data_IF_366316869787
#
_entry.id   IF_366316869787
#
_cell.length_a   1.000
_cell.length_b   1.000
_cell.length_c   1.000
_cell.angle_alpha   90.00
_cell.angle_beta   90.00
_cell.angle_gamma   90.00
#
_symmetry.space_group_name_H-M   'P 1'
#
loop_
_entity.id
_entity.type
_entity.pdbx_description
1 polymer ?
#
# COMPACT_ATOMS: atom_id res chain seq x y z
N UNK A 1 -19.53 16.83 9.70
CA UNK A 1 -18.55 15.77 10.35
C UNK A 1 -19.10 15.61 11.29
N UNK A 2 -18.61 14.01 11.25
CA UNK A 2 -18.55 13.54 12.89
C UNK A 2 -17.81 13.81 13.56
N UNK A 3 -17.60 14.06 14.46
CA UNK A 3 -16.78 14.66 15.81
C UNK A 3 -16.04 13.28 16.36
N UNK A 4 -15.31 12.60 16.23
CA UNK A 4 -14.31 11.49 17.19
C UNK A 4 -13.58 12.09 17.85
N UNK A 5 -13.92 11.92 18.69
CA UNK A 5 -13.19 12.02 20.02
C UNK A 5 -12.42 10.72 20.42
N UNK A 6 -10.74 10.89 19.91
CA UNK A 6 -9.80 10.33 20.19
C UNK A 6 -9.02 9.78 21.41
N UNK A 7 -9.31 10.96 22.26
CA UNK A 7 -9.13 10.73 23.60
C UNK A 7 -8.77 9.41 24.58
N UNK A 8 -9.36 8.65 24.28
CA UNK A 8 -9.40 7.22 24.96
C UNK A 8 -8.63 5.89 24.28
N UNK A 9 -8.35 6.14 23.14
CA UNK A 9 -8.15 4.97 22.57
C UNK A 9 -6.30 4.85 22.44
N UNK A 10 -5.42 4.61 22.75
CA UNK A 10 -4.32 4.40 22.94
C UNK A 10 -3.84 3.19 22.74
N UNK A 11 -4.17 2.27 21.97
CA UNK A 11 -3.60 1.07 21.27
C UNK A 11 -2.53 1.16 20.43
N UNK A 12 -2.78 2.05 19.21
CA UNK A 12 -1.61 2.92 18.83
C UNK A 12 -0.27 2.84 19.92
N UNK A 13 -0.42 3.87 20.29
CA UNK A 13 0.74 4.22 21.66
C UNK A 13 1.22 3.22 22.14
N UNK A 14 0.35 2.16 22.58
CA UNK A 14 0.99 1.17 23.29
C UNK A 14 1.50 0.48 22.80
N UNK A 15 1.32 0.15 21.09
CA UNK A 15 1.68 -0.94 20.75
C UNK A 15 2.90 -0.20 20.37
N UNK A 16 3.37 1.08 19.84
CA UNK A 16 5.03 1.64 19.30
C UNK A 16 5.23 1.51 20.82
N UNK A 17 5.31 2.06 21.44
CA UNK A 17 5.56 2.07 23.19
C UNK A 17 6.37 0.28 23.38
N UNK A 18 5.48 -0.47 22.80
CA UNK A 18 6.21 -1.65 23.20
C UNK A 18 7.24 -2.03 22.13
N UNK A 19 6.72 -1.84 21.11
CA UNK A 19 8.34 -1.84 20.17
C UNK A 19 9.19 -1.04 20.20
N UNK A 20 9.13 0.33 20.85
CA UNK A 20 9.83 0.97 21.51
C UNK A 20 10.82 0.40 22.68
N UNK A 21 10.64 -0.42 23.02
CA UNK A 21 10.98 -0.78 24.57
C UNK A 21 11.47 -2.62 23.71
N UNK A 22 10.73 -3.19 23.03
CA UNK A 22 11.96 -4.17 22.25
C UNK A 22 12.84 -4.27 21.16
N UNK A 23 12.48 -2.64 21.02
CA UNK A 23 14.19 -2.10 19.88
C UNK A 23 14.87 -2.31 20.46
N UNK A 24 15.98 -2.33 21.52
CA UNK A 24 17.07 -2.75 22.24
C UNK A 24 17.39 -4.27 22.31
N UNK A 25 16.35 -5.16 22.70
CA UNK A 25 16.40 -6.11 22.41
C UNK A 25 16.86 -6.98 20.71
N UNK A 26 16.04 -6.03 19.72
CA UNK A 26 16.44 -6.35 18.41
C UNK A 26 17.73 -6.38 17.93
N UNK A 27 18.58 -5.16 18.46
CA UNK A 27 19.68 -5.22 18.17
C UNK A 27 20.74 -6.36 19.07
N UNK A 28 20.26 -6.42 20.32
CA UNK A 28 20.87 -8.02 21.09
C UNK A 28 20.52 -9.06 20.21
N UNK A 29 19.49 -9.50 19.48
CA UNK A 29 18.72 -10.64 18.78
C UNK A 29 19.77 -10.74 17.79
N UNK A 30 20.61 -9.50 17.03
CA UNK A 30 21.03 -9.99 15.91
C UNK A 30 22.72 -9.76 16.13
N UNK A 31 22.98 -9.18 17.36
CA UNK A 31 23.66 -9.69 17.81
C UNK A 31 24.15 -10.78 17.84
N UNK A 32 23.59 -11.82 18.88
CA UNK A 32 23.18 -12.97 19.63
C UNK A 32 23.39 -14.10 17.92
N UNK A 33 22.43 -13.79 16.83
CA UNK A 33 22.10 -14.45 15.44
C UNK A 33 23.98 -14.72 15.08
N UNK A 34 24.14 -13.42 14.66
CA UNK A 34 25.17 -13.86 14.28
C UNK A 34 26.31 -14.37 14.47
N UNK A 35 26.27 -14.80 15.94
CA UNK A 35 27.49 -15.28 16.92
C UNK A 35 27.24 -16.76 17.01
N UNK A 36 25.84 -16.91 17.23
CA UNK A 36 25.46 -18.15 16.95
C UNK A 36 25.38 -18.90 15.63
N UNK A 37 25.39 -17.85 14.25
CA UNK A 37 26.01 -17.91 12.77
C UNK A 37 27.28 -18.56 12.55
N UNK A 38 28.13 -17.98 13.51
CA UNK A 38 29.72 -18.73 13.75
C UNK A 38 30.34 -19.99 14.10
N UNK A 39 29.11 -20.49 14.93
CA UNK A 39 29.18 -21.36 15.48
C UNK A 39 28.88 -22.47 14.42
N UNK A 40 29.12 -23.69 13.92
CA UNK A 40 29.02 -24.90 12.87
C UNK A 40 27.40 -25.21 13.84
N UNK A 41 26.46 -24.54 12.66
CA UNK A 41 24.72 -25.00 12.86
C UNK A 41 24.64 -26.53 12.70
N UNK A 42 25.44 -27.25 11.90
CA UNK A 42 25.65 -28.73 11.55
C UNK A 42 25.50 -29.43 12.84
N UNK A 43 26.72 -29.09 13.17
CA UNK A 43 27.36 -29.91 14.69
C UNK A 43 26.76 -29.44 16.06
N UNK A 44 26.21 -28.57 16.11
CA UNK A 44 25.36 -28.26 17.54
C UNK A 44 24.16 -28.08 17.11
N UNK A 45 23.43 -29.20 17.89
CA UNK A 45 21.23 -28.98 17.78
C UNK A 45 21.32 -27.77 18.72
N UNK A 46 21.82 -27.47 19.99
CA UNK A 46 21.30 -26.20 20.54
C UNK A 46 21.41 -24.98 20.08
N UNK A 47 22.78 -24.82 19.44
CA UNK A 47 23.04 -23.48 18.36
C UNK A 47 21.91 -23.24 17.09
N UNK A 48 21.75 -24.27 16.88
CA UNK A 48 20.63 -24.21 15.62
C UNK A 48 18.98 -23.95 16.17
N UNK A 49 18.58 -24.65 17.27
CA UNK A 49 17.41 -23.96 17.97
C UNK A 49 17.52 -22.67 18.37
N UNK A 50 18.68 -22.14 19.30
CA UNK A 50 18.56 -21.06 19.42
C UNK A 50 19.19 -19.97 18.52
N UNK A 51 19.03 -20.16 17.43
CA UNK A 51 19.05 -19.71 15.90
C UNK A 51 17.64 -19.41 15.22
N UNK A 52 16.65 -20.16 15.64
CA UNK A 52 15.77 -20.64 15.48
C UNK A 52 14.86 -19.47 15.67
N UNK A 53 14.84 -19.59 17.26
CA UNK A 53 14.31 -18.75 18.06
C UNK A 53 14.50 -17.49 18.24
N UNK A 54 16.42 -16.92 18.20
CA UNK A 54 16.49 -15.53 17.88
C UNK A 54 15.60 -15.27 16.51
N UNK A 55 15.73 -16.22 15.19
CA UNK A 55 14.96 -15.79 14.17
C UNK A 55 13.90 -15.26 14.20
N UNK A 56 13.05 -15.51 14.78
CA UNK A 56 11.57 -15.69 15.10
C UNK A 56 11.01 -14.61 16.07
N UNK A 57 12.27 -14.61 17.04
CA UNK A 57 11.97 -13.26 17.42
C UNK A 57 12.79 -11.74 16.72
N UNK A 58 13.73 -12.18 16.00
CA UNK A 58 13.75 -11.11 14.67
C UNK A 58 12.59 -10.61 13.98
N UNK A 59 11.86 -11.64 13.52
CA UNK A 59 10.60 -11.47 12.87
C UNK A 59 9.52 -10.70 13.78
N UNK A 60 9.26 -10.91 14.97
CA UNK A 60 8.22 -10.55 15.60
C UNK A 60 8.55 -8.95 15.71
N UNK A 61 10.31 -8.84 16.03
CA UNK A 61 10.49 -7.85 16.23
C UNK A 61 10.58 -6.51 15.26
N UNK A 62 10.93 -6.69 14.21
CA UNK A 62 11.60 -6.49 12.91
C UNK A 62 10.11 -5.19 11.98
N UNK A 63 10.94 -3.79 11.85
CA UNK A 63 10.00 -2.86 11.17
C UNK A 63 10.54 -3.26 9.86
N UNK A 64 9.41 -3.93 9.11
CA UNK A 64 9.78 -3.87 7.42
C UNK A 64 9.84 -2.78 7.03
N UNK A 65 11.08 -2.10 6.29
CA UNK A 65 11.07 -1.34 5.19
C UNK A 65 9.76 -1.24 3.99
N UNK A 66 9.51 -0.56 3.45
CA UNK A 66 8.53 -0.78 2.15
C UNK A 66 9.82 -1.24 1.06
N UNK A 67 9.07 -2.37 0.79
CA UNK A 67 9.28 -3.29 -0.91
C UNK A 67 9.49 -2.22 -2.03
N UNK A 68 10.63 -2.31 -2.59
CA UNK A 68 10.74 -2.08 -3.89
C UNK A 68 10.04 -2.98 -4.85
N UNK A 69 9.80 -1.82 -6.09
CA UNK A 69 9.55 -2.70 -7.23
C UNK A 69 10.26 -3.81 -7.96
N UNK A 70 11.52 -3.10 -7.86
CA UNK A 70 12.84 -4.25 -8.37
C UNK A 70 12.63 -4.58 -9.68
N UNK A 71 11.74 -3.88 -10.65
CA UNK A 71 11.60 -4.48 -12.04
C UNK A 71 13.16 -4.06 -12.58
N UNK A 72 14.13 -4.71 -13.25
CA UNK A 72 14.63 -4.02 -13.65
C UNK A 72 15.06 -4.09 -15.37
N UNK A 73 14.22 -5.10 -15.64
CA UNK A 73 13.90 -5.12 -17.33
C UNK A 73 12.63 -5.39 -17.84
N UNK A 74 12.16 -5.49 -18.78
CA UNK A 74 11.23 -5.97 -19.75
C UNK A 74 11.89 -6.75 -21.09
N UNK A 75 10.70 -7.70 -21.88
CA UNK A 75 11.09 -8.19 -23.21
C UNK A 75 9.92 -7.92 -23.98
N UNK A 76 10.25 -7.14 -24.99
CA UNK A 76 9.29 -6.72 -25.89
C UNK A 76 9.44 -7.06 -27.47
N UNK A 77 9.48 -8.00 -27.97
CA UNK A 77 10.03 -8.73 -29.17
C UNK A 77 11.23 -9.22 -29.60
N UNK A 78 11.36 -10.02 -28.60
CA UNK A 78 12.77 -10.81 -28.19
C UNK A 78 13.95 -9.68 -28.00
N UNK A 79 13.39 -8.94 -27.86
CA UNK A 79 14.87 -7.55 -27.24
C UNK A 79 14.61 -7.38 -25.50
N UNK A 80 15.61 -7.24 -24.80
CA UNK A 80 15.64 -7.00 -23.41
C UNK A 80 15.79 -5.70 -23.45
N UNK A 81 14.62 -5.02 -22.71
CA UNK A 81 14.24 -3.72 -22.74
C UNK A 81 15.13 -3.17 -20.97
N UNK A 82 15.89 -2.48 -20.33
CA UNK A 82 15.60 -2.22 -19.17
C UNK A 82 15.11 -1.49 -18.71
N UNK A 83 14.24 -1.00 -17.63
CA UNK A 83 13.36 -0.66 -16.76
C UNK A 83 14.16 0.40 -15.91
N UNK A 84 13.52 1.85 -16.19
CA UNK A 84 14.17 2.63 -15.21
C UNK A 84 12.80 3.42 -14.04
N UNK A 85 12.50 2.88 -13.31
CA UNK A 85 11.31 3.35 -12.59
C UNK A 85 11.78 4.77 -11.73
N UNK A 86 10.99 5.68 -11.69
CA UNK A 86 11.16 7.03 -11.45
C UNK A 86 9.71 7.70 -10.80
N UNK A 87 10.17 8.58 -9.82
CA UNK A 87 9.10 8.98 -9.46
C UNK A 87 8.67 10.56 -10.67
N UNK A 88 7.65 10.91 -10.75
CA UNK A 88 7.76 12.05 -11.50
C UNK A 88 6.83 12.89 -11.25
N UNK A 89 5.97 12.53 -10.05
CA UNK A 89 5.24 13.64 -9.38
C UNK A 89 5.33 13.14 -7.53
N UNK A 90 5.46 14.53 -7.20
CA UNK A 90 5.08 13.73 -5.51
C UNK A 90 4.13 14.91 -4.69
N UNK A 91 3.27 14.25 -4.47
CA UNK A 91 2.76 15.06 -3.66
C UNK A 91 2.56 14.22 -2.03
N UNK A 92 1.73 15.17 -1.17
CA UNK A 92 2.27 15.04 0.46
C UNK A 92 1.27 13.22 1.07
N UNK A 93 0.58 12.57 -0.03
CA UNK A 93 0.24 11.66 0.08
C UNK A 93 0.34 10.54 -0.80
N UNK A 94 0.66 11.01 -1.55
CA UNK A 94 1.24 9.77 -3.01
C UNK A 94 1.92 10.67 -3.96
N UNK A 95 3.03 9.55 -4.10
CA UNK A 95 3.89 9.51 -5.55
C UNK A 95 2.90 8.91 -6.75
N UNK A 96 3.18 9.38 -7.53
CA UNK A 96 3.29 9.00 -9.08
C UNK A 96 4.61 8.60 -9.50
N UNK A 97 4.49 7.40 -9.66
CA UNK A 97 5.73 6.21 -10.74
C UNK A 97 5.68 6.37 -12.03
N UNK A 98 6.59 6.10 -12.59
CA UNK A 98 6.92 6.08 -14.06
C UNK A 98 7.86 4.95 -14.23
N UNK A 99 7.58 3.39 -15.44
CA UNK A 99 8.30 2.83 -15.54
C UNK A 99 9.02 2.63 -17.04
N UNK A 100 10.17 3.88 -16.82
CA UNK A 100 10.60 4.07 -18.54
C UNK A 100 11.22 2.74 -19.49
N UNK A 101 11.05 2.40 -20.04
CA UNK A 101 12.11 1.63 -21.10
C UNK A 101 13.13 2.52 -21.71
N UNK A 102 14.16 1.61 -21.48
CA UNK A 102 15.66 2.70 -21.42
C UNK A 102 15.64 1.98 -23.27
N UNK A 103 15.94 3.60 -24.08
CA UNK A 103 16.32 2.79 -25.66
C UNK A 103 15.66 2.30 -26.45
N UNK A 104 14.24 2.11 -26.11
CA UNK A 104 12.40 2.01 -26.32
C UNK A 104 11.98 2.76 -27.10
N UNK A 105 11.52 3.20 -28.60
CA UNK A 105 11.75 4.25 -29.18
C UNK A 105 9.87 4.27 -29.46
N UNK A 106 9.51 3.12 -29.79
CA UNK A 106 8.08 2.81 -29.95
C UNK A 106 6.87 3.42 -28.96
N UNK A 107 6.12 4.19 -29.55
CA UNK A 107 5.16 5.10 -28.60
C UNK A 107 4.17 3.80 -28.08
N UNK A 108 3.16 3.48 -26.72
CA UNK A 108 2.63 2.67 -26.63
C UNK A 108 1.44 3.34 -25.82
N UNK A 109 0.38 2.82 -25.55
CA UNK A 109 -0.81 3.06 -24.85
C UNK A 109 -0.28 3.18 -23.12
N UNK A 110 -0.65 4.81 -22.84
CA UNK A 110 -0.68 4.94 -21.92
C UNK A 110 -1.11 4.43 -20.75
N UNK A 111 -0.67 4.37 -19.70
CA UNK A 111 -1.41 3.36 -18.51
C UNK A 111 -1.45 3.64 -17.07
N UNK A 112 -2.22 4.54 -16.46
CA UNK A 112 -2.58 5.04 -15.18
C UNK A 112 -2.96 3.69 -14.36
N UNK A 113 -2.52 3.09 -13.66
CA UNK A 113 -2.68 1.94 -12.21
C UNK A 113 -2.72 2.83 -10.89
N UNK A 114 -4.14 2.97 -10.64
CA UNK A 114 -4.48 3.19 -9.54
C UNK A 114 -4.47 2.27 -8.39
N UNK A 115 -3.39 1.89 -7.79
CA UNK A 115 -3.09 0.90 -6.66
C UNK A 115 -3.96 1.13 -5.00
N UNK A 116 -4.20 -0.15 -4.45
CA UNK A 116 -5.25 0.57 -3.28
C UNK A 116 -4.42 0.64 -2.10
N UNK A 117 -4.83 1.70 -1.36
CA UNK A 117 -4.25 2.17 -0.38
C UNK A 117 -3.90 1.81 0.84
N UNK A 118 -5.38 0.81 1.17
CA UNK A 118 -5.28 -0.70 1.76
C UNK A 118 -4.77 -1.84 1.34
N UNK A 119 -3.06 -2.02 1.97
CA UNK A 119 -2.35 -3.07 1.35
C UNK A 119 -0.99 -2.60 1.52
N UNK A 120 -0.44 -2.17 2.46
CA UNK A 120 0.87 -1.46 2.50
C UNK A 120 1.45 -1.02 1.34
N UNK A 121 1.61 -1.45 0.21
CA UNK A 121 2.41 -1.02 -0.87
C UNK A 121 1.82 -0.70 -1.97
N UNK A 122 2.18 -0.10 -3.40
CA UNK A 122 1.61 -0.06 -4.31
C UNK A 122 2.93 -1.69 -4.56
N UNK A 123 3.58 -2.25 -4.75
CA UNK A 123 4.61 -3.37 -5.00
C UNK A 123 3.62 -4.18 -4.53
N UNK A 124 2.71 -3.90 -4.11
CA UNK A 124 1.82 -5.58 -4.06
C UNK A 124 1.46 -5.62 -5.75
N UNK A 125 1.35 -4.76 -6.44
CA UNK A 125 1.24 -4.80 -7.99
C UNK A 125 1.98 -5.30 -8.82
N UNK A 126 3.27 -5.79 -8.24
CA UNK A 126 4.54 -5.47 -9.09
C UNK A 126 4.22 -6.78 -10.31
N UNK A 127 3.31 -7.86 -9.84
CA UNK A 127 3.60 -8.62 -11.09
C UNK A 127 2.72 -7.98 -12.29
N UNK A 128 1.67 -7.46 -11.88
CA UNK A 128 1.00 -6.69 -12.11
C UNK A 128 1.53 -5.91 -13.76
N UNK A 129 2.52 -5.29 -12.81
CA UNK A 129 3.40 -4.28 -13.58
C UNK A 129 4.13 -4.81 -15.21
N UNK A 130 4.90 -5.92 -14.45
CA UNK A 130 5.60 -6.33 -14.81
C UNK A 130 5.24 -7.29 -15.83
N UNK A 131 3.68 -7.91 -15.80
CA UNK A 131 3.07 -8.27 -16.87
C UNK A 131 2.38 -7.72 -18.08
N UNK A 132 2.26 -6.48 -17.93
CA UNK A 132 1.88 -5.14 -18.57
C UNK A 132 2.67 -4.16 -19.30
N UNK A 133 3.99 -4.36 -18.72
CA UNK A 133 5.41 -3.83 -19.56
C UNK A 133 5.32 -3.38 -20.53
N UNK A 134 5.19 -4.98 -21.14
CA UNK A 134 5.76 -5.13 -22.68
C UNK A 134 4.67 -4.30 -23.73
N UNK A 135 3.36 -3.88 -22.97
CA UNK A 135 2.01 -3.74 -23.77
C UNK A 135 1.39 -2.21 -23.50
N UNK A 136 2.25 -1.17 -22.82
CA UNK A 136 1.94 -0.10 -21.82
C UNK A 136 2.70 0.51 -21.70
N UNK A 137 2.72 1.83 -21.20
CA UNK A 137 3.75 2.58 -20.30
C UNK A 137 3.00 3.05 -19.04
N UNK A 138 3.83 2.95 -18.36
CA UNK A 138 2.43 2.33 -17.29
C UNK A 138 3.39 3.49 -16.08
N UNK A 139 2.37 3.96 -15.17
CA UNK A 139 2.17 5.11 -14.34
C UNK A 139 1.20 4.35 -12.90
N UNK A 140 2.19 4.52 -11.95
CA UNK A 140 1.11 3.61 -11.23
C UNK A 140 1.34 4.63 -9.71
N UNK A 141 0.20 4.97 -8.39
CA UNK A 141 0.21 5.84 -7.54
C UNK A 141 0.81 5.03 -6.71
N UNK A 142 1.51 5.52 -5.49
CA UNK A 142 2.19 4.93 -4.82
C UNK A 142 1.91 5.94 -3.45
N UNK A 143 1.26 5.26 -2.35
CA UNK A 143 0.64 6.17 -1.27
C UNK A 143 1.23 6.06 -0.48
N UNK A 144 1.43 7.25 0.29
CA UNK A 144 2.52 7.19 1.56
C UNK A 144 1.68 7.11 2.73
N UNK A 145 2.26 6.27 3.69
CA UNK A 145 1.58 6.07 4.91
C UNK A 145 1.52 7.06 5.52
N UNK A 146 0.57 7.86 6.12
CA UNK A 146 -0.51 8.47 6.16
C UNK A 146 0.10 8.97 8.18
N UNK A 147 0.88 7.86 8.81
CA UNK A 147 1.91 8.35 9.70
C UNK A 147 3.19 9.34 9.22
N UNK A 148 3.23 8.90 8.44
CA UNK A 148 4.53 9.54 7.74
C UNK A 148 4.60 11.45 7.23
N UNK A 149 3.04 11.28 6.85
CA UNK A 149 2.60 12.86 6.58
C UNK A 149 2.33 13.75 7.42
N UNK A 150 3.26 14.94 7.70
CA UNK A 150 2.68 16.09 8.68
C UNK A 150 1.49 16.65 8.75
N UNK A 151 1.31 17.45 9.92
CA UNK A 151 -0.47 17.52 10.33
C UNK A 151 -0.60 18.92 9.20
N UNK A 152 0.64 20.06 8.93
CA UNK A 152 0.67 21.12 7.80
C UNK A 152 0.24 20.38 6.41
N UNK A 153 0.79 19.42 6.04
CA UNK A 153 0.13 18.75 4.94
C UNK A 153 -1.90 18.58 4.55
N UNK A 154 -2.11 19.00 5.79
CA UNK A 154 -3.75 18.95 5.48
C UNK A 154 -4.38 17.61 5.85
N UNK A 155 -5.55 17.48 5.53
CA UNK A 155 -6.46 16.20 5.75
C UNK A 155 -6.30 15.68 4.26
N UNK A 156 -6.93 14.39 3.89
CA UNK A 156 -7.03 13.29 3.66
C UNK A 156 -8.64 12.73 3.20
N UNK A 157 -9.13 12.68 2.57
CA UNK A 157 -10.34 11.77 2.95
C UNK A 157 -10.56 11.42 1.35
N UNK A 158 -11.87 11.31 1.17
CA UNK A 158 -12.44 10.93 -0.33
C UNK A 158 -12.16 11.38 -1.47
N UNK A 159 -12.78 12.82 -1.40
CA UNK A 159 -12.41 13.82 -2.17
C UNK A 159 -11.41 14.20 -2.29
N UNK A 160 -10.21 14.10 -1.70
CA UNK A 160 -8.84 14.36 -1.37
C UNK A 160 -8.34 13.31 -2.88
N UNK A 161 -8.43 12.03 -2.46
CA UNK A 161 -8.48 10.81 -3.56
C UNK A 161 -9.14 11.28 -4.67
N UNK A 162 -10.14 11.47 -4.84
CA UNK A 162 -11.03 12.01 -6.13
C UNK A 162 -9.81 13.05 -6.85
N UNK A 163 -9.12 13.75 -5.66
CA UNK A 163 -8.57 14.92 -6.80
C UNK A 163 -7.79 14.66 -7.36
N UNK A 164 -7.03 14.24 -5.82
CA UNK A 164 -5.52 13.14 -6.58
C UNK A 164 -5.25 12.23 -8.11
N UNK A 165 -6.30 11.48 -8.03
CA UNK A 165 -6.65 10.80 -9.08
C UNK A 165 -6.83 11.50 -10.44
N UNK A 166 -7.59 12.46 -10.54
CA UNK A 166 -7.93 13.69 -11.39
C UNK A 166 -6.84 14.08 -12.38
N UNK A 167 -5.92 14.92 -10.93
CA UNK A 167 -4.55 15.74 -11.02
C UNK A 167 -3.79 14.64 -11.57
N UNK A 168 -3.66 13.39 -11.41
CA UNK A 168 -2.61 12.37 -11.98
C UNK A 168 -2.78 12.12 -13.63
N UNK A 169 -4.11 12.08 -13.86
CA UNK A 169 -4.90 12.13 -14.81
C UNK A 169 -4.12 12.96 -15.80
N UNK A 170 -4.69 14.26 -15.56
CA UNK A 170 -4.64 15.88 -16.46
C UNK A 170 -2.54 15.70 -16.43
N UNK A 171 -1.91 15.29 -15.59
CA UNK A 171 -0.69 15.45 -15.42
C UNK A 171 0.03 14.50 -16.64
N UNK A 172 -0.57 13.07 -16.81
CA UNK A 172 0.05 12.23 -18.00
C UNK A 172 -1.07 12.88 -19.26
N UNK A 173 -1.73 13.36 -19.42
CA UNK A 173 -2.45 14.25 -20.35
C UNK A 173 -3.15 13.03 -21.12
N UNK A 174 -3.26 13.35 -22.43
CA UNK A 174 -4.47 12.93 -23.67
C UNK A 174 -4.32 11.48 -23.76
N UNK A 175 -5.06 10.48 -24.15
CA UNK A 175 -4.92 9.11 -24.56
C UNK A 175 -4.60 7.66 -22.99
N UNK A 176 -4.86 8.84 -22.11
CA UNK A 176 -4.37 7.72 -20.82
C UNK A 176 -5.58 6.59 -21.13
N UNK A 177 -5.24 5.26 -20.71
CA UNK A 177 -6.29 4.31 -19.84
C UNK A 177 -6.07 4.54 -18.65
N UNK A 178 -7.02 3.60 -17.84
CA UNK A 178 -6.80 3.78 -16.65
C UNK A 178 -7.47 1.91 -15.94
N UNK A 179 -6.55 2.13 -14.97
CA UNK A 179 -6.89 0.64 -13.84
C UNK A 179 -7.16 1.20 -12.46
N UNK A 180 -7.81 0.81 -11.94
CA UNK A 180 -8.29 0.42 -10.46
C UNK A 180 -7.91 -0.61 -10.17
N UNK A 181 -7.42 -1.21 -8.86
CA UNK A 181 -7.27 -2.27 -8.29
C UNK A 181 -8.01 -2.37 -6.99
N UNK A 182 -9.27 -3.03 -6.89
CA UNK A 182 -9.77 -3.13 -5.17
C UNK A 182 -9.92 -1.91 -5.36
N UNK A 183 -9.76 -1.42 -3.93
CA UNK A 183 -10.74 -0.89 -2.78
C UNK A 183 -10.50 0.98 -4.33
N UNK A 184 -9.90 1.08 -4.75
CA UNK A 184 -9.47 2.70 -5.42
C UNK A 184 -11.00 2.54 -7.10
N UNK A 185 -11.35 1.39 -7.44
CA UNK A 185 -12.53 1.46 -8.00
C UNK A 185 -13.92 2.25 -8.30
N UNK A 186 -14.17 2.81 -6.93
CA UNK A 186 -15.13 4.01 -6.67
C UNK A 186 -14.33 5.25 -6.40
N UNK A 187 -13.16 5.48 -6.53
CA UNK A 187 -12.89 7.17 -6.72
C UNK A 187 -12.15 6.97 -7.96
N UNK A 188 -12.01 5.99 -8.70
CA UNK A 188 -10.99 5.84 -9.98
C UNK A 188 -12.68 6.70 -11.06
N UNK A 189 -13.49 6.06 -10.79
CA UNK A 189 -15.33 5.43 -11.40
C UNK A 189 -15.52 6.92 -11.13
N UNK A 190 -15.92 7.70 -9.68
CA UNK A 190 -15.87 9.30 -9.41
C UNK A 190 -15.09 10.25 -9.87
N UNK A 191 -14.13 9.68 -10.22
CA UNK A 191 -13.11 11.23 -10.46
C UNK A 191 -13.22 11.36 -12.11
N UNK A 192 -13.20 9.95 -13.12
CA UNK A 192 -13.64 10.35 -14.46
C UNK A 192 -14.73 10.63 -14.79
N UNK A 193 -15.99 10.61 -14.04
CA UNK A 193 -17.05 10.85 -13.98
C UNK A 193 -17.62 12.33 -13.92
N UNK A 194 -16.80 13.30 -13.10
CA UNK A 194 -16.62 14.46 -12.85
C UNK A 194 -15.74 14.91 -13.84
N UNK A 195 -14.61 14.22 -14.20
CA UNK A 195 -13.44 14.75 -15.24
C UNK A 195 -14.71 14.78 -16.70
N UNK A 196 -15.31 14.18 -16.88
CA UNK A 196 -16.39 13.85 -17.95
C UNK A 196 -17.58 15.05 -17.93
N UNK A 197 -18.38 15.37 -16.56
CA UNK A 197 -19.26 16.11 -16.66
C UNK A 197 -18.51 17.64 -17.06
N UNK A 198 -17.49 17.89 -16.37
CA UNK A 198 -16.82 19.22 -16.47
C UNK A 198 -15.77 19.47 -17.82
N UNK A 199 -16.18 18.12 -18.90
CA UNK A 199 -15.60 18.54 -19.96
C UNK A 199 -14.24 18.36 -20.60
N UNK A 200 -13.35 18.21 -19.08
CA UNK A 200 -12.02 17.82 -19.42
C UNK A 200 -11.33 17.68 -20.79
N UNK A 201 -10.31 18.32 -21.27
CA UNK A 201 -10.09 17.70 -22.06
C UNK A 201 -8.95 16.19 -22.45
N UNK A 202 -8.33 16.01 -20.91
CA UNK A 202 -7.50 14.57 -20.24
C UNK A 202 -8.62 13.30 -20.08
N UNK A 203 -9.88 13.56 -20.12
CA UNK A 203 -10.72 12.11 -19.81
C UNK A 203 -10.60 10.60 -20.50
N UNK A 204 -9.68 9.96 -19.87
CA UNK A 204 -8.71 8.52 -19.95
C UNK A 204 -10.16 8.31 -21.11
N UNK A 205 -9.32 7.66 -22.35
CA UNK A 205 -9.82 6.69 -23.00
C UNK A 205 -10.40 5.25 -22.95
N UNK A 206 -10.16 4.92 -21.50
CA UNK A 206 -10.62 3.68 -21.29
C UNK A 206 -9.95 3.52 -19.54
N UNK A 207 -11.53 2.94 -19.05
CA UNK A 207 -11.68 2.72 -17.40
C UNK A 207 -11.95 1.50 -17.18
N UNK A 208 -10.64 0.39 -16.19
CA UNK A 208 -10.56 -0.51 -15.92
C UNK A 208 -10.59 -1.00 -14.49
N UNK A 209 -11.79 -2.23 -13.85
CA UNK A 209 -12.29 -2.02 -12.64
C UNK A 209 -12.05 -2.88 -12.46
N UNK A 210 -10.64 -3.77 -11.48
CA UNK A 210 -10.39 -5.01 -11.10
C UNK A 210 -10.50 -5.49 -9.80
N UNK A 211 -11.35 -6.39 -9.54
CA UNK A 211 -11.94 -6.54 -8.56
C UNK A 211 -12.11 -5.68 -7.31
N UNK A 212 -12.73 -4.70 -7.02
CA UNK A 212 -13.36 -3.68 -6.74
C UNK A 212 -15.06 -3.53 -6.29
N UNK A 213 -15.62 -3.55 -5.40
CA UNK A 213 -16.99 -3.52 -5.59
C UNK A 213 -17.78 -2.17 -5.66
N UNK A 214 -18.63 -2.20 -6.52
CA UNK A 214 -19.42 -0.82 -7.32
C UNK A 214 -20.51 -0.72 -6.24
N UNK A 215 -21.34 -1.75 -6.46
CA UNK A 215 -22.72 -1.38 -5.66
C UNK A 215 -22.52 -2.60 -4.58
N UNK A 216 -21.96 -1.89 -3.13
CA UNK A 216 -21.57 -2.57 -1.90
C UNK A 216 -23.06 -3.50 -1.56
N UNK A 217 -24.02 -3.33 -1.99
CA UNK A 217 -25.60 -4.17 -1.55
C UNK A 217 -25.50 -5.11 -2.45
N UNK A 218 -25.01 -5.44 -3.69
CA UNK A 218 -24.88 -6.89 -4.45
C UNK A 218 -23.94 -7.91 -3.82
N UNK A 219 -24.68 -8.66 -3.91
CA UNK A 219 -23.02 -10.34 -3.41
C UNK A 219 -22.56 -9.70 -2.12
N UNK A 220 -23.05 -9.14 -0.96
CA UNK A 220 -22.42 -8.92 0.19
C UNK A 220 -21.15 -9.51 0.22
N UNK A 221 -20.19 -9.52 0.87
CA UNK A 221 -18.77 -9.91 1.55
C UNK A 221 -19.11 -9.74 2.67
N UNK A 222 -18.22 -11.02 3.93
CA UNK A 222 -18.40 -10.68 5.11
C UNK A 222 -18.04 -8.94 5.93
N UNK A 223 -17.36 -8.67 4.66
CA UNK A 223 -16.66 -7.29 4.69
C UNK A 223 -17.34 -6.53 5.01
N UNK A 224 -18.38 -6.53 4.13
CA UNK A 224 -19.71 -5.20 3.75
C UNK A 224 -20.41 -5.85 4.56
N UNK A 225 -21.21 -7.10 5.08
CA UNK A 225 -21.85 -7.23 6.36
C UNK A 225 -21.28 -6.76 7.49
N UNK A 226 -20.16 -6.80 8.03
CA UNK A 226 -19.42 -6.20 8.85
C UNK A 226 -19.49 -4.60 8.88
N UNK A 227 -19.43 -3.88 7.58
CA UNK A 227 -19.60 -2.65 7.64
C UNK A 227 -21.01 -1.76 8.04
N UNK A 228 -21.82 -2.59 7.39
CA UNK A 228 -23.30 -2.41 7.56
C UNK A 228 -23.60 -2.46 9.13
N UNK A 229 -22.87 -3.82 9.84
CA UNK A 229 -23.26 -4.03 11.01
C UNK A 229 -23.07 -2.98 12.34
N UNK A 230 -22.45 -2.07 11.85
CA UNK A 230 -21.68 -0.56 12.62
C UNK A 230 -22.05 0.89 12.05
N UNK A 231 -22.71 1.81 13.21
CA UNK A 231 -22.56 2.93 12.64
C UNK A 231 -21.21 3.34 12.18
N UNK A 232 -21.20 4.84 11.67
CA UNK A 232 -20.11 5.37 11.29
C UNK A 232 -19.17 6.24 12.87
N UNK A 233 -20.17 6.47 13.87
CA UNK A 233 -19.47 7.04 15.06
C UNK A 233 -18.87 5.80 15.49
N UNK A 234 -19.38 4.16 15.31
CA UNK A 234 -18.60 3.36 16.43
C UNK A 234 -17.82 2.56 15.20
N UNK A 235 -17.23 3.07 14.08
CA UNK A 235 -16.05 2.98 13.29
C UNK A 235 -14.90 3.67 13.70
N UNK A 236 -15.26 4.90 13.56
CA UNK A 236 -14.49 6.37 14.00
C UNK A 236 -14.26 6.33 15.17
N UNK A 237 -14.81 5.57 16.40
CA UNK A 237 -14.39 5.24 17.55
C UNK A 237 -13.17 4.17 17.97
N UNK A 238 -13.70 2.95 17.45
CA UNK A 238 -12.56 1.57 17.62
C UNK A 238 -11.99 1.56 16.54
N UNK A 239 -11.89 1.81 15.33
CA UNK A 239 -10.93 1.49 14.44
C UNK A 239 -10.03 2.42 14.05
N UNK A 240 -10.25 4.15 14.07
CA UNK A 240 -9.42 5.24 14.01
C UNK A 240 -8.89 5.14 15.29
N UNK A 241 -7.40 5.91 15.21
CA UNK A 241 -6.45 5.78 16.16
C UNK A 241 -5.24 7.58 15.98
N UNK A 242 -5.18 7.93 16.53
CA UNK A 242 -3.97 8.96 16.48
C UNK A 242 -2.75 8.48 16.31
N UNK A 243 -1.85 9.37 15.51
CA UNK A 243 -0.21 8.73 14.82
C UNK A 243 0.15 9.33 16.38
N UNK A 244 0.82 8.27 16.75
CA UNK A 244 1.46 8.81 18.17
C UNK A 244 3.40 9.64 17.77
N UNK A 245 3.89 10.35 18.86
CA UNK A 245 4.76 10.91 18.72
C UNK A 245 6.02 10.82 17.55
N UNK A 246 6.52 9.40 17.22
CA UNK A 246 7.69 8.98 16.90
C UNK A 246 7.36 9.21 15.41
N UNK A 247 6.76 9.78 14.89
CA UNK A 247 6.06 9.39 13.35
C UNK A 247 5.84 11.11 12.95
N UNK A 248 6.43 11.72 12.02
CA UNK A 248 5.97 13.14 11.48
C UNK A 248 4.61 13.09 11.59
N UNK A 249 3.65 12.70 10.93
CA UNK A 249 1.96 12.97 11.14
C UNK A 249 1.75 12.91 12.92
N UNK A 250 2.29 12.64 13.52
CA UNK A 250 1.77 12.39 15.07
C UNK A 250 0.28 13.12 15.11
N UNK A 251 -0.07 12.75 15.98
CA UNK A 251 -1.69 13.29 15.72
C UNK A 251 -2.84 13.24 14.65
N UNK A 252 -2.33 12.65 13.57
CA UNK A 252 -3.12 12.56 12.40
C UNK A 252 -3.81 11.35 13.01
N UNK A 253 -5.48 11.40 12.83
CA UNK A 253 -6.26 10.17 12.85
C UNK A 253 -6.14 9.26 11.78
N UNK A 254 -5.99 7.97 12.02
CA UNK A 254 -5.74 7.06 11.05
C UNK A 254 -6.55 5.74 10.99
N UNK A 255 -7.00 5.03 10.28
CA UNK A 255 -7.30 3.89 10.47
C UNK A 255 -5.64 3.00 10.42
N UNK A 256 -5.09 1.88 11.59
CA UNK A 256 -3.68 1.12 11.54
C UNK A 256 -4.22 0.54 10.69
N UNK A 257 -2.58 0.06 9.72
CA UNK A 257 -2.36 -1.06 9.45
C UNK A 257 -2.75 -2.33 10.06
N UNK A 258 -2.38 -2.69 11.34
CA UNK A 258 -2.48 -3.77 11.87
C UNK A 258 -3.46 -3.91 12.41
N UNK A 259 -4.54 -3.26 12.71
CA UNK A 259 -6.37 -3.49 12.21
C UNK A 259 -6.93 -3.76 11.22
N UNK A 260 -6.71 -3.18 10.03
CA UNK A 260 -6.56 -3.87 8.83
C UNK A 260 -6.52 -4.85 8.41
N UNK A 261 -4.99 -5.46 8.24
CA UNK A 261 -4.85 -6.85 8.73
C UNK A 261 -5.71 -7.57 9.28
N UNK A 262 -5.98 -7.31 11.13
CA UNK A 262 -6.49 -7.99 11.88
C UNK A 262 -7.77 -8.46 11.09
N UNK A 263 -8.41 -7.39 10.30
CA UNK A 263 -10.32 -7.48 9.50
C UNK A 263 -9.73 -8.01 8.38
N UNK A 264 -8.82 -8.49 7.52
CA UNK A 264 -8.74 -9.03 6.84
C UNK A 264 -8.72 -10.56 6.97
N UNK A 265 -7.86 -10.53 7.95
CA UNK A 265 -7.45 -12.45 8.46
C UNK A 265 -8.64 -12.88 9.14
N UNK A 266 -9.82 -11.73 9.76
CA UNK A 266 -10.79 -12.20 10.48
C UNK A 266 -11.88 -12.37 9.63
N UNK A 267 -12.04 -11.28 8.24
CA UNK A 267 -13.13 -11.16 7.65
C UNK A 267 -12.74 -11.63 5.99
N UNK A 268 -11.45 -11.92 5.51
CA UNK A 268 -11.30 -12.42 4.58
C UNK A 268 -10.90 -13.75 4.36
N UNK A 269 -11.53 -14.64 4.17
CA UNK A 269 -11.26 -16.36 3.56
C UNK A 269 -10.11 -16.49 2.99
N UNK A 270 -8.83 -16.06 3.67
CA UNK A 270 -7.37 -16.35 2.96
C UNK A 270 -6.37 -16.25 3.92
N UNK A 271 -6.52 -17.39 5.01
CA UNK A 271 -5.37 -18.11 5.62
C UNK A 271 -4.79 -18.83 4.47
N UNK A 272 -5.14 -18.55 3.04
CA UNK A 272 -4.01 -19.72 2.26
C UNK A 272 -3.38 -18.75 1.32
N UNK A 273 -2.95 -17.66 1.00
CA UNK A 273 -2.88 -17.30 -0.06
C UNK A 273 -1.36 -16.18 0.70
N UNK A 274 -1.41 -15.62 1.55
CA UNK A 274 -0.02 -15.17 2.54
C UNK A 274 0.96 -15.82 2.46
N UNK A 275 0.92 -17.39 3.20
CA UNK A 275 1.99 -18.40 3.91
C UNK A 275 2.87 -18.57 2.26
N UNK A 276 2.48 -18.34 1.29
CA UNK A 276 3.32 -18.56 -0.01
C UNK A 276 4.09 -18.21 -0.67
N UNK A 277 4.16 -16.90 -0.18
CA UNK A 277 5.24 -16.09 -0.96
C UNK A 277 6.06 -15.45 0.41
N UNK A 278 6.56 -16.21 1.31
CA UNK A 278 7.64 -16.27 2.37
C UNK A 278 8.38 -17.27 2.46
N UNK A 279 8.73 -18.38 1.08
CA UNK A 279 9.53 -19.52 0.60
C UNK A 279 10.62 -18.74 -0.12
#
# INVERSE_FOLDING_TARGET
MINCDLSTNYTYYMLEGLRAQIAPMHLGIQILKEAYEHESLEDNGFARIMHAYLTLCERMTRKYAKPEFNILETIIDDKTYNINEKVILKKSFCELRHFQKIGFKKELPQLLIVAPMAGHHATLLRTTVQALLPYTDIYITDWTEASYVPLEAGHFDMDDYIDYVMEFINFIGLNVHTMAVCQPTVPLLAAINLMSESNSPNVPSSMILMGGTVDARKNPTAVNEFAQSKSLEWFCQMVTMQVPPNYPGHGRKVYPGFLQLAGFIRYGYAGRVLLTNYR
#
